data_IF_229215367081
#
_entry.id   IF_229215367081
#
_cell.length_a   1.000
_cell.length_b   1.000
_cell.length_c   1.000
_cell.angle_alpha   90.00
_cell.angle_beta   90.00
_cell.angle_gamma   90.00
#
_symmetry.space_group_name_H-M   'P 1'
#
loop_
_entity.id
_entity.type
_entity.pdbx_description
1 polymer ?
#
# COMPACT_ATOMS: atom_id res chain seq x y z
N UNK A 1 -12.76 -13.57 28.17
CA UNK A 1 -12.10 -12.50 27.70
C UNK A 1 -11.60 -12.60 26.30
N UNK A 2 -11.93 -11.58 25.52
CA UNK A 2 -12.09 -11.26 23.74
C UNK A 2 -10.31 -11.07 24.06
N UNK A 3 -9.70 -11.70 23.31
CA UNK A 3 -8.17 -11.71 23.10
C UNK A 3 -8.02 -9.93 21.99
N UNK A 4 -6.91 -8.84 22.75
CA UNK A 4 -7.05 -7.83 21.66
C UNK A 4 -6.49 -8.41 20.70
N UNK A 5 -6.81 -7.58 19.61
CA UNK A 5 -6.35 -7.92 18.27
C UNK A 5 -5.18 -7.81 17.82
N UNK A 6 -4.06 -6.42 18.84
CA UNK A 6 -2.69 -6.87 19.20
C UNK A 6 -1.71 -8.11 19.29
N UNK A 7 -2.59 -9.08 19.93
CA UNK A 7 -1.95 -10.17 20.37
C UNK A 7 -1.55 -11.18 19.18
N UNK A 8 -2.62 -11.55 18.27
CA UNK A 8 -2.74 -12.16 17.33
C UNK A 8 -1.65 -11.40 16.15
N UNK A 9 -1.82 -10.09 15.58
CA UNK A 9 -1.04 -9.76 14.54
C UNK A 9 0.35 -9.91 15.54
N UNK A 10 1.43 -9.84 16.85
CA UNK A 10 2.24 -10.11 17.13
C UNK A 10 2.56 -11.71 16.64
N UNK A 11 1.13 -12.41 16.77
CA UNK A 11 1.95 -14.12 16.91
C UNK A 11 2.45 -14.05 15.27
N UNK A 12 1.65 -13.89 14.52
CA UNK A 12 1.66 -13.96 13.28
C UNK A 12 2.60 -13.72 12.60
N UNK A 13 3.23 -12.59 12.91
CA UNK A 13 4.52 -11.62 12.62
C UNK A 13 5.90 -12.27 13.28
N UNK A 14 5.63 -12.79 14.37
CA UNK A 14 7.01 -14.14 14.76
C UNK A 14 6.77 -14.89 14.51
N UNK A 15 6.30 -15.71 13.55
CA UNK A 15 5.93 -16.96 12.82
C UNK A 15 6.60 -16.69 11.48
N UNK A 16 6.97 -15.29 10.53
CA UNK A 16 7.10 -15.07 9.27
C UNK A 16 8.52 -14.73 9.35
N UNK A 17 9.35 -14.36 10.94
CA UNK A 17 10.81 -13.74 10.67
C UNK A 17 11.74 -15.01 11.41
N UNK A 18 11.88 -16.26 10.84
CA UNK A 18 12.56 -17.49 11.48
C UNK A 18 13.31 -17.31 10.17
N UNK A 19 14.95 -16.83 10.28
CA UNK A 19 15.32 -17.07 9.45
C UNK A 19 16.98 -18.12 9.26
N UNK A 20 16.96 -18.97 8.40
CA UNK A 20 17.79 -20.24 8.54
C UNK A 20 19.24 -19.50 8.10
N UNK A 21 20.02 -19.33 8.80
CA UNK A 21 21.36 -18.97 8.46
C UNK A 21 22.70 -20.33 8.07
N UNK A 22 22.09 -21.29 7.79
CA UNK A 22 22.75 -22.64 7.31
C UNK A 22 23.24 -23.52 8.40
N UNK A 23 23.10 -23.01 9.68
CA UNK A 23 23.22 -24.06 10.65
C UNK A 23 22.38 -24.75 11.28
N UNK A 24 20.96 -24.93 10.50
CA UNK A 24 19.50 -25.53 11.46
C UNK A 24 19.24 -24.63 12.54
N UNK A 25 20.03 -23.72 12.87
CA UNK A 25 19.17 -22.95 14.13
C UNK A 25 18.72 -21.73 13.72
N UNK A 26 17.52 -21.84 13.67
CA UNK A 26 16.16 -20.38 13.43
C UNK A 26 15.98 -19.49 14.32
N UNK A 27 17.44 -18.24 13.61
CA UNK A 27 17.11 -17.17 14.59
C UNK A 27 15.86 -15.93 14.26
N UNK A 28 14.93 -16.04 14.94
CA UNK A 28 14.12 -15.09 15.00
C UNK A 28 15.08 -13.46 14.70
N UNK A 29 14.44 -12.92 13.25
CA UNK A 29 15.02 -11.47 12.94
C UNK A 29 13.57 -10.76 13.02
N UNK A 30 13.64 -9.85 13.90
CA UNK A 30 12.50 -8.34 14.24
C UNK A 30 12.46 -7.79 12.80
N UNK A 31 11.33 -7.83 11.98
CA UNK A 31 11.21 -6.75 11.30
C UNK A 31 11.13 -5.24 11.23
N UNK A 32 12.12 -4.22 11.40
CA UNK A 32 12.36 -3.19 11.79
C UNK A 32 12.07 -2.13 10.74
N UNK A 33 11.62 -1.14 11.20
CA UNK A 33 11.04 0.42 10.18
C UNK A 33 12.16 0.45 9.04
N UNK A 34 13.16 -0.15 8.77
CA UNK A 34 14.19 0.08 7.71
C UNK A 34 14.71 -0.92 7.13
N UNK A 35 13.52 -1.61 7.08
CA UNK A 35 13.37 -2.82 6.41
C UNK A 35 12.23 -2.76 5.48
N UNK A 36 11.56 -1.87 5.54
CA UNK A 36 10.44 -1.01 4.97
C UNK A 36 11.14 -0.77 3.71
N UNK A 37 10.79 -0.95 2.67
CA UNK A 37 11.23 -0.54 1.18
C UNK A 37 9.81 -0.24 0.34
N UNK A 38 8.40 -0.08 1.12
CA UNK A 38 7.39 0.80 0.46
C UNK A 38 6.05 -0.02 0.90
N UNK A 39 5.10 0.66 0.40
CA UNK A 39 3.65 0.16 0.74
C UNK A 39 2.99 0.46 -0.31
N UNK A 40 1.96 -0.45 0.00
CA UNK A 40 0.18 -0.84 -0.84
C UNK A 40 -0.34 0.00 -0.58
N UNK A 41 -1.57 0.71 -1.22
CA UNK A 41 -2.63 1.31 -0.65
C UNK A 41 -3.79 0.56 -1.23
N UNK A 42 -4.98 0.53 -0.56
CA UNK A 42 -6.20 -0.26 -1.01
C UNK A 42 -7.41 1.33 -0.72
N UNK A 43 -7.59 1.63 -1.93
CA UNK A 43 -8.69 2.67 -1.59
C UNK A 43 -10.00 2.13 -2.62
N UNK A 44 -10.73 3.34 -2.55
CA UNK A 44 -12.12 2.55 -3.50
C UNK A 44 -12.63 4.16 -4.36
N UNK A 45 -12.85 4.10 -5.38
CA UNK A 45 -13.63 5.13 -5.74
C UNK A 45 -15.14 5.21 -5.64
N UNK A 46 -15.92 6.54 -5.52
CA UNK A 46 -17.04 6.02 -5.46
C UNK A 46 -17.70 7.61 -5.93
N UNK A 47 -18.76 7.10 -6.72
CA UNK A 47 -19.51 8.54 -7.14
C UNK A 47 -20.36 8.80 -5.86
N UNK A 48 -20.57 10.09 -5.77
CA UNK A 48 -21.43 11.04 -4.73
C UNK A 48 -22.32 11.21 -5.56
N UNK A 49 -23.42 10.66 -5.28
CA UNK A 49 -25.34 11.47 -6.24
C UNK A 49 -25.36 13.02 -5.94
N UNK A 50 -25.06 13.25 -4.59
CA UNK A 50 -25.49 14.52 -4.31
C UNK A 50 -24.51 15.80 -4.19
N UNK A 51 -23.24 15.53 -4.82
CA UNK A 51 -22.21 16.25 -5.04
C UNK A 51 -22.00 16.35 -6.44
N UNK A 52 -22.49 15.34 -7.45
CA UNK A 52 -22.40 15.11 -8.66
C UNK A 52 -20.28 14.40 -8.59
N UNK A 53 -19.94 14.11 -7.57
CA UNK A 53 -18.28 14.34 -7.98
C UNK A 53 -18.05 12.88 -7.69
N UNK A 54 -17.09 12.40 -8.03
CA UNK A 54 -16.20 11.20 -7.86
C UNK A 54 -15.02 11.27 -6.94
N UNK A 55 -15.29 10.54 -5.74
CA UNK A 55 -14.77 10.75 -4.47
C UNK A 55 -13.92 9.28 -4.38
N UNK A 56 -12.72 9.49 -3.81
CA UNK A 56 -11.67 8.38 -3.33
C UNK A 56 -11.86 8.42 -1.75
N UNK A 57 -11.85 6.94 -1.77
CA UNK A 57 -11.42 6.64 0.29
C UNK A 57 -10.76 5.77 0.31
N UNK A 58 -9.49 6.21 0.83
CA UNK A 58 -8.68 5.15 1.66
C UNK A 58 -9.21 3.99 2.43
N UNK A 59 -8.65 2.90 2.15
CA UNK A 59 -9.43 2.20 3.20
C UNK A 59 -8.42 1.30 3.96
N UNK A 60 -7.50 1.00 3.20
CA UNK A 60 -6.05 0.63 3.80
C UNK A 60 -4.51 0.57 3.51
N UNK A 61 -3.90 0.31 4.17
CA UNK A 61 -1.95 0.61 3.89
C UNK A 61 -1.29 -0.74 4.76
N UNK A 62 -0.52 -1.22 3.66
CA UNK A 62 0.00 -2.71 3.93
C UNK A 62 1.59 -2.07 3.27
N UNK A 63 2.19 -2.36 4.60
CA UNK A 63 3.91 -1.95 4.27
C UNK A 63 4.53 -3.43 3.55
N UNK A 64 5.42 -3.55 2.90
CA UNK A 64 6.22 -4.41 1.84
C UNK A 64 7.55 -4.11 2.96
N UNK A 65 8.45 -4.98 3.16
CA UNK A 65 9.52 -5.54 3.59
C UNK A 65 10.48 -6.22 2.67
N UNK A 66 11.74 -6.68 2.78
CA UNK A 66 13.07 -7.18 2.25
C UNK A 66 12.22 -8.80 2.75
N UNK A 67 12.07 -9.66 1.65
CA UNK A 67 11.92 -10.82 2.18
C UNK A 67 13.55 -11.63 2.94
N UNK A 68 13.54 -11.32 4.26
CA UNK A 68 14.29 -12.27 5.27
C UNK A 68 14.68 -13.77 4.97
N UNK A 69 14.07 -14.51 3.90
CA UNK A 69 14.39 -15.53 4.03
C UNK A 69 15.21 -16.01 2.69
N UNK A 70 15.52 -14.91 1.71
CA UNK A 70 16.34 -15.46 0.93
C UNK A 70 17.59 -14.46 1.11
N UNK A 71 18.41 -14.63 1.53
CA UNK A 71 20.33 -14.34 1.89
C UNK A 71 20.80 -14.44 0.93
N UNK A 72 20.63 -15.54 -0.18
CA UNK A 72 20.88 -15.40 -1.45
C UNK A 72 21.10 -14.49 -2.48
N UNK A 73 21.60 -13.43 -2.38
CA UNK A 73 22.00 -12.69 -3.24
C UNK A 73 21.07 -12.31 -4.55
N UNK A 74 20.27 -12.74 -5.10
CA UNK A 74 19.59 -13.03 -6.43
C UNK A 74 18.60 -12.39 -6.43
N UNK A 75 18.44 -10.85 -6.68
CA UNK A 75 16.58 -10.26 -7.05
C UNK A 75 15.79 -9.89 -5.27
N UNK A 76 15.96 -8.73 -5.03
CA UNK A 76 15.54 -8.26 -3.73
C UNK A 76 13.58 -8.55 -3.59
N UNK A 77 13.85 -9.59 -3.04
CA UNK A 77 12.04 -10.43 -3.44
C UNK A 77 11.26 -9.61 -1.72
N UNK A 78 10.46 -8.86 -2.29
CA UNK A 78 9.83 -8.28 -1.66
C UNK A 78 8.74 -8.63 -0.82
N UNK A 79 8.47 -8.87 0.13
CA UNK A 79 7.52 -9.64 0.92
C UNK A 79 6.00 -8.29 1.25
N UNK A 80 4.99 -9.10 1.35
CA UNK A 80 3.81 -8.14 1.71
C UNK A 80 4.07 -8.37 3.20
N UNK A 81 3.77 -8.10 3.85
CA UNK A 81 3.34 -8.11 5.44
C UNK A 81 2.08 -8.23 5.87
N UNK A 82 1.36 -6.90 6.28
CA UNK A 82 -0.40 -7.15 6.49
C UNK A 82 -1.16 -5.78 6.35
N UNK A 83 -2.39 -6.34 5.97
CA UNK A 83 -3.03 -5.08 6.03
C UNK A 83 -3.83 -4.00 7.40
N UNK A 84 -3.41 -3.13 7.30
CA UNK A 84 -3.88 -2.21 8.19
C UNK A 84 -4.95 -1.45 8.15
N UNK A 85 -6.04 -1.33 8.56
CA UNK A 85 -7.23 -0.23 8.48
C UNK A 85 -7.22 1.01 8.62
N UNK A 86 -7.19 1.78 7.32
CA UNK A 86 -6.60 2.98 7.74
C UNK A 86 -7.17 3.62 8.95
N UNK A 87 -8.61 3.64 8.74
CA UNK A 87 -9.18 4.63 9.75
C UNK A 87 -8.79 4.21 11.19
N UNK A 88 -8.36 3.21 11.73
CA UNK A 88 -7.63 2.87 12.65
C UNK A 88 -6.21 3.24 13.34
N UNK A 89 -5.48 3.80 11.95
CA UNK A 89 -4.70 4.31 12.32
C UNK A 89 -4.21 5.97 12.13
N UNK A 90 -5.41 6.56 11.28
CA UNK A 90 -5.63 7.70 11.42
C UNK A 90 -5.06 8.73 12.28
N UNK A 91 -5.25 8.22 13.67
CA UNK A 91 -5.32 9.33 14.74
C UNK A 91 -3.59 9.59 14.67
N UNK A 92 -2.83 8.55 14.47
CA UNK A 92 -1.39 8.35 14.95
C UNK A 92 -0.71 9.19 13.44
N UNK A 93 -1.19 8.94 11.84
CA UNK A 93 -0.69 9.58 10.99
C UNK A 93 -1.01 10.88 11.21
N UNK A 94 -2.19 11.38 11.76
CA UNK A 94 -2.41 12.54 12.00
C UNK A 94 -1.41 13.75 12.80
N UNK A 95 -0.83 13.12 13.94
CA UNK A 95 0.53 13.62 14.59
C UNK A 95 2.04 13.19 14.10
N UNK A 96 1.89 12.38 12.85
CA UNK A 96 3.21 12.14 12.72
C UNK A 96 3.42 13.31 11.54
N UNK A 97 4.61 14.20 11.67
CA UNK A 97 4.84 15.06 10.16
C UNK A 97 5.48 14.78 8.99
N UNK A 98 5.55 14.90 7.87
CA UNK A 98 6.51 14.47 6.96
C UNK A 98 6.61 16.16 6.46
N UNK A 99 8.21 16.08 5.64
CA UNK A 99 8.53 17.41 4.65
C UNK A 99 8.05 17.29 3.36
N UNK A 100 7.61 18.62 3.61
CA UNK A 100 6.76 19.39 2.39
C UNK A 100 7.77 20.07 1.44
N UNK A 101 7.36 19.10 0.40
CA UNK A 101 8.54 19.62 -0.45
C UNK A 101 7.98 21.22 -1.63
N UNK A 102 6.78 21.18 -1.40
CA UNK A 102 6.31 22.73 -1.96
C UNK A 102 6.37 23.68 -0.85
N UNK A 103 7.10 23.77 0.26
CA UNK A 103 6.71 24.72 1.08
C UNK A 103 7.70 24.23 2.28
N UNK A 104 9.36 24.94 2.64
CA UNK A 104 9.60 24.26 3.88
C UNK A 104 8.77 25.04 5.26
N UNK A 105 8.13 25.91 5.46
CA UNK A 105 7.52 26.83 6.31
C UNK A 105 6.45 25.77 6.70
N UNK A 106 5.23 24.88 5.92
CA UNK A 106 4.58 24.44 6.42
C UNK A 106 4.48 22.95 5.87
N UNK A 107 4.67 22.40 7.38
CA UNK A 107 4.99 20.93 7.75
C UNK A 107 3.26 20.12 7.45
N UNK A 108 3.68 18.88 6.59
CA UNK A 108 1.88 18.38 6.67
C UNK A 108 1.61 17.07 7.34
N UNK A 109 0.86 16.28 8.15
CA UNK A 109 1.09 15.13 8.62
C UNK A 109 0.73 14.19 7.56
N UNK A 110 1.26 13.13 7.73
CA UNK A 110 1.03 11.62 6.83
C UNK A 110 0.01 11.32 6.44
N UNK A 111 -1.90 12.23 7.29
CA UNK A 111 -2.99 11.55 6.95
C UNK A 111 -3.27 12.65 5.75
N UNK A 112 -2.60 14.30 5.93
CA UNK A 112 -3.05 14.78 4.74
C UNK A 112 -1.84 14.54 3.34
N UNK A 113 -1.11 14.05 3.73
CA UNK A 113 -0.36 13.62 2.61
C UNK A 113 -0.97 12.51 1.35
N UNK A 114 -1.52 11.27 2.17
CA UNK A 114 -2.54 10.39 1.61
C UNK A 114 -3.89 10.66 1.25
N UNK A 115 -4.20 11.80 2.21
CA UNK A 115 -5.74 11.86 1.45
C UNK A 115 -5.80 13.15 0.17
N UNK A 116 -4.41 13.95 0.47
CA UNK A 116 -4.26 14.73 -0.89
C UNK A 116 -3.67 13.71 -2.55
N UNK A 117 -3.01 12.59 -1.78
CA UNK A 117 -2.20 11.56 -3.06
C UNK A 117 -1.20 12.20 -3.69
N UNK A 118 -0.54 13.31 -2.86
CA UNK A 118 0.94 13.72 -3.07
C UNK A 118 2.06 12.83 -2.90
N UNK A 119 1.78 11.72 -3.61
CA UNK A 119 3.25 10.77 -3.79
C UNK A 119 2.77 10.01 -4.62
N UNK A 120 3.91 9.78 -5.36
CA UNK A 120 4.55 8.73 -6.82
C UNK A 120 3.72 6.90 -6.36
N UNK A 121 2.67 6.42 -7.14
CA UNK A 121 2.43 5.52 -7.54
C UNK A 121 2.00 4.75 -8.75
N UNK A 122 2.05 3.47 -8.74
CA UNK A 122 1.00 2.84 -10.28
C UNK A 122 0.76 2.13 -9.37
N UNK A 123 -0.78 1.60 -10.37
CA UNK A 123 -1.60 0.52 -10.15
C UNK A 123 -1.32 -0.74 -10.25
N UNK A 124 -1.12 -1.53 -9.44
CA UNK A 124 -0.95 -2.94 -9.61
C UNK A 124 -1.67 -3.88 -9.53
N UNK A 125 -3.22 -3.34 -8.87
CA UNK A 125 -4.35 -4.41 -9.19
C UNK A 125 -5.83 -3.44 -8.85
N UNK A 126 -6.65 -3.64 -10.15
CA UNK A 126 -8.21 -3.39 -9.62
C UNK A 126 -8.91 -4.56 -9.46
N UNK A 127 -10.21 -3.84 -8.99
CA UNK A 127 -11.23 -5.27 -9.15
C UNK A 127 -11.69 -5.42 -10.44
N UNK A 128 -11.48 -7.35 -11.07
CA UNK A 128 -11.63 -7.61 -12.38
C UNK A 128 -12.50 -8.10 -12.40
N UNK A 129 -12.63 -8.61 -13.30
CA UNK A 129 -13.70 -9.96 -13.45
C UNK A 129 -13.00 -11.33 -13.74
N UNK A 130 -11.47 -11.10 -13.77
CA UNK A 130 -10.37 -12.32 -14.26
C UNK A 130 -10.24 -12.81 -12.64
N UNK A 131 -11.05 -12.91 -11.79
CA UNK A 131 -10.73 -13.64 -10.17
C UNK A 131 -10.05 -13.03 -9.54
N UNK A 132 -9.55 -11.49 -9.45
CA UNK A 132 -9.12 -10.78 -8.40
C UNK A 132 -7.93 -10.80 -8.69
N UNK A 133 -7.18 -10.72 -10.33
CA UNK A 133 -5.67 -11.12 -10.55
C UNK A 133 -5.27 -9.79 -10.46
N UNK A 134 -3.97 -9.75 -9.94
CA UNK A 134 -2.82 -8.32 -10.00
C UNK A 134 -2.64 -8.06 -11.61
N UNK A 135 -2.00 -7.17 -11.89
CA UNK A 135 -1.88 -6.55 -13.69
C UNK A 135 -0.79 -7.30 -14.20
N UNK A 136 0.10 -7.98 -12.86
CA UNK A 136 1.46 -8.45 -13.37
C UNK A 136 1.04 -10.03 -13.58
N UNK A 137 -0.14 -10.28 -13.50
CA UNK A 137 -0.54 -11.98 -13.59
C UNK A 137 -1.13 -12.37 -14.86
N UNK A 138 -1.81 -11.11 -15.73
CA UNK A 138 -2.54 -11.60 -16.60
C UNK A 138 -2.05 -10.39 -17.79
N UNK A 139 -1.18 -9.79 -17.61
CA UNK A 139 -0.17 -8.53 -18.62
C UNK A 139 1.08 -8.99 -18.56
N UNK A 140 2.02 -9.01 -19.52
CA UNK A 140 3.37 -9.42 -19.34
C UNK A 140 4.19 -8.72 -17.83
N UNK A 141 5.25 -8.76 -17.84
CA UNK A 141 5.86 -8.29 -16.61
C UNK A 141 6.38 -7.22 -17.04
N UNK A 142 6.78 -5.66 -16.56
CA UNK A 142 7.67 -4.53 -17.32
C UNK A 142 6.51 -3.57 -17.60
N UNK A 143 7.04 -3.61 -18.84
CA UNK A 143 6.17 -1.78 -20.06
C UNK A 143 4.77 -2.36 -19.75
N UNK A 144 4.30 -3.60 -20.22
CA UNK A 144 2.89 -3.62 -20.28
C UNK A 144 1.98 -3.48 -18.92
N UNK A 145 2.72 -3.87 -17.59
CA UNK A 145 1.96 -3.19 -16.98
C UNK A 145 2.18 -2.09 -16.32
N UNK A 146 2.86 -1.32 -16.55
CA UNK A 146 2.83 0.46 -16.48
C UNK A 146 1.86 1.04 -17.57
N UNK A 147 2.02 0.54 -18.51
CA UNK A 147 0.56 1.04 -19.39
C UNK A 147 -0.50 0.72 -19.15
N UNK A 148 -0.87 -0.37 -18.83
CA UNK A 148 -1.92 -1.01 -18.14
C UNK A 148 -2.80 -0.09 -16.79
N UNK A 149 -1.51 0.48 -15.89
CA UNK A 149 -1.39 1.35 -14.53
C UNK A 149 -2.12 2.75 -15.26
N UNK A 150 -1.21 3.24 -16.30
CA UNK A 150 -1.97 4.38 -16.97
C UNK A 150 -3.16 4.56 -17.58
N UNK A 151 -3.52 3.45 -18.43
CA UNK A 151 -4.98 3.36 -18.61
C UNK A 151 -5.80 3.35 -17.81
N UNK A 152 -5.41 2.13 -16.90
CA UNK A 152 -6.77 2.60 -15.54
C UNK A 152 -6.65 4.32 -14.61
N UNK A 153 -5.62 4.78 -14.76
CA UNK A 153 -5.85 6.23 -14.60
C UNK A 153 -6.49 7.13 -15.33
N UNK A 154 -5.76 7.12 -17.01
CA UNK A 154 -6.76 7.71 -17.67
C UNK A 154 -8.30 7.60 -18.00
N UNK A 155 -8.64 5.83 -17.28
CA UNK A 155 -10.09 5.95 -17.70
C UNK A 155 -10.70 6.68 -16.33
N UNK A 156 -10.22 6.93 -15.01
CA UNK A 156 -10.48 7.31 -13.84
C UNK A 156 -10.74 8.99 -13.77
N UNK A 157 -9.62 9.59 -14.63
CA UNK A 157 -9.87 10.86 -15.28
C UNK A 157 -10.92 11.26 -15.98
N UNK A 158 -11.09 10.35 -17.40
CA UNK A 158 -12.03 10.97 -18.00
C UNK A 158 -13.02 10.71 -17.94
N UNK A 159 -13.68 9.41 -17.01
CA UNK A 159 -14.88 9.88 -16.13
C UNK A 159 -15.29 10.65 -15.44
N UNK A 160 -14.45 11.15 -14.36
CA UNK A 160 -13.86 12.65 -13.62
C UNK A 160 -14.33 13.62 -14.27
N UNK A 161 -14.08 13.62 -15.85
CA UNK A 161 -14.05 15.17 -16.69
C UNK A 161 -15.25 15.02 -17.44
N UNK A 162 -16.11 13.73 -17.62
CA UNK A 162 -17.24 13.77 -18.11
C UNK A 162 -18.29 13.98 -17.54
N UNK A 163 -17.92 14.13 -15.99
CA UNK A 163 -19.12 14.45 -14.43
C UNK A 163 -19.15 16.28 -14.75
N UNK A 164 -17.97 16.62 -15.55
CA UNK A 164 -18.15 18.29 -15.64
C UNK A 164 -18.70 18.41 -16.23
N UNK A 165 -18.78 17.81 -17.46
CA UNK A 165 -19.36 18.43 -18.71
C UNK A 165 -20.74 18.27 -19.30
N UNK A 166 -21.84 17.66 -17.80
CA UNK A 166 -22.69 17.45 -18.00
C UNK A 166 -23.61 18.88 -16.83
#
# INVERSE_FOLDING_TARGET
>A
TTPTPSSAASDVYKRQTQVDYGDGELIPKEIGSDDITGYRIKGMWYFDKRRGELMYRLLGIMPIGEDLKNLDGDEEKKTNLFWIWYPSIREILHKELVFNDTSNANQISFDQLLLSRRFSSYIYKEDNIYGDRSISQYKNKGLESILESERIKKEILDFEQDLWNR
#
